data_IF_635941389205
#
_entry.id   IF_635941389205
#
_cell.length_a   1.000
_cell.length_b   1.000
_cell.length_c   1.000
_cell.angle_alpha   90.00
_cell.angle_beta   90.00
_cell.angle_gamma   90.00
#
_symmetry.space_group_name_H-M   'P 1'
#
loop_
_entity.id
_entity.type
_entity.pdbx_description
1 polymer ?
#
# COMPACT_ATOMS: atom_id res chain seq x y z
N UNK A 1 24.35 -22.85 8.60
CA UNK A 1 23.77 -22.12 8.48
C UNK A 1 22.83 -22.18 7.35
N UNK A 2 21.51 -23.67 7.33
CA UNK A 2 21.37 -23.42 6.10
C UNK A 2 20.41 -22.46 5.65
N UNK A 3 20.84 -21.37 4.50
CA UNK A 3 20.28 -20.49 3.29
C UNK A 3 19.05 -21.10 3.21
N UNK A 4 17.73 -20.60 3.83
CA UNK A 4 16.89 -21.00 3.27
C UNK A 4 16.36 -20.54 1.74
N UNK A 5 16.26 -21.74 1.01
CA UNK A 5 15.91 -21.35 -0.83
C UNK A 5 14.73 -21.33 -0.42
N UNK A 6 13.98 -19.94 -0.65
CA UNK A 6 12.73 -19.45 -0.59
C UNK A 6 12.57 -19.13 -2.56
N UNK A 7 12.08 -20.13 -3.41
CA UNK A 7 11.56 -20.19 -4.71
C UNK A 7 10.64 -18.59 -4.38
N UNK A 8 10.47 -18.21 -5.92
CA UNK A 8 9.49 -17.08 -6.36
C UNK A 8 8.29 -18.38 -6.31
N UNK A 9 8.11 -19.07 -6.39
CA UNK A 9 6.76 -20.02 -6.23
C UNK A 9 6.10 -20.39 -5.01
N UNK A 10 7.58 -20.28 -4.56
CA UNK A 10 6.97 -20.02 -2.77
C UNK A 10 6.24 -18.78 -2.18
N UNK A 11 6.90 -18.01 -2.60
CA UNK A 11 6.04 -16.22 -2.51
C UNK A 11 4.26 -16.15 -3.39
N UNK A 12 4.39 -16.75 -4.16
CA UNK A 12 3.24 -16.93 -5.24
C UNK A 12 2.44 -17.72 -4.30
N UNK A 13 2.59 -19.18 -4.46
CA UNK A 13 1.90 -19.77 -3.58
C UNK A 13 1.16 -19.13 -2.44
N UNK A 14 2.16 -18.64 -1.57
CA UNK A 14 1.21 -17.90 -0.04
C UNK A 14 0.71 -16.38 -0.25
N UNK A 15 1.14 -16.02 -1.02
CA UNK A 15 0.53 -14.37 -1.51
C UNK A 15 -0.66 -14.97 -2.78
N UNK A 16 -1.40 -16.21 -3.31
CA UNK A 16 -2.05 -16.66 -3.63
C UNK A 16 -3.49 -17.35 -2.65
N UNK A 17 -2.46 -17.64 -1.35
CA UNK A 17 -3.33 -18.37 -0.12
C UNK A 17 -4.00 -17.60 0.28
N UNK A 18 -3.15 -16.36 0.98
CA UNK A 18 -3.85 -15.33 1.58
C UNK A 18 -4.81 -14.19 0.53
N UNK A 19 -4.56 -14.32 -0.80
CA UNK A 19 -6.05 -13.63 -1.27
C UNK A 19 -6.85 -14.67 -1.43
N UNK A 20 -6.84 -16.30 -1.20
CA UNK A 20 -7.97 -17.04 -1.00
C UNK A 20 -8.32 -16.85 0.28
N UNK A 21 -7.74 -16.43 0.99
CA UNK A 21 -8.66 -16.29 2.31
C UNK A 21 -9.61 -15.02 2.14
N UNK A 22 -8.80 -13.91 1.85
CA UNK A 22 -9.78 -12.51 1.78
C UNK A 22 -10.57 -12.67 0.38
N UNK A 23 -11.19 -14.12 -0.33
CA UNK A 23 -12.20 -13.88 -1.34
C UNK A 23 -11.43 -12.96 -2.16
N UNK A 24 -10.26 -12.87 -2.70
CA UNK A 24 -9.85 -12.18 -3.87
C UNK A 24 -9.92 -12.82 -4.84
N UNK A 25 -9.46 -14.11 -4.93
CA UNK A 25 -9.56 -14.78 -6.18
C UNK A 25 -11.09 -14.54 -7.09
N UNK A 26 -10.89 -15.12 -8.10
CA UNK A 26 -12.39 -15.44 -9.03
C UNK A 26 -12.53 -16.50 -8.67
N UNK A 27 -11.83 -17.43 -8.39
CA UNK A 27 -12.61 -19.01 -7.86
C UNK A 27 -13.55 -18.98 -6.89
N UNK A 28 -13.29 -17.25 -5.29
CA UNK A 28 -13.61 -17.38 -4.62
C UNK A 28 -15.16 -16.94 -4.42
N UNK A 29 -16.05 -17.38 -3.01
CA UNK A 29 -17.69 -16.87 -3.19
C UNK A 29 -17.29 -15.50 -2.93
N UNK A 30 -17.91 -14.07 -3.92
CA UNK A 30 -17.55 -12.87 -3.24
C UNK A 30 -18.89 -12.76 -2.05
N UNK A 31 -18.24 -11.99 -1.29
CA UNK A 31 -18.99 -11.32 0.16
C UNK A 31 -20.48 -10.69 -0.58
N UNK A 32 -21.56 -11.16 0.31
CA UNK A 32 -23.16 -10.54 0.12
C UNK A 32 -22.86 -9.13 0.81
N UNK A 33 -22.99 -8.15 0.03
CA UNK A 33 -23.23 -6.60 0.46
C UNK A 33 -23.37 -6.69 1.94
N UNK A 34 -24.36 -7.34 2.34
CA UNK A 34 -25.01 -6.84 3.23
C UNK A 34 -24.23 -8.09 4.91
N UNK A 35 -23.47 -8.68 4.61
CA UNK A 35 -22.50 -10.07 5.19
C UNK A 35 -21.45 -9.75 5.47
N UNK A 36 -21.42 -9.88 6.64
CA UNK A 36 -19.78 -9.69 7.11
C UNK A 36 -18.75 -11.28 6.86
N UNK A 37 -17.39 -10.83 6.86
CA UNK A 37 -16.72 -12.84 7.18
C UNK A 37 -17.22 -13.27 8.44
N UNK A 38 -17.37 -14.34 8.43
CA UNK A 38 -17.69 -15.11 9.94
C UNK A 38 -16.19 -14.87 10.56
N UNK A 39 -16.65 -15.33 11.78
CA UNK A 39 -15.55 -15.23 12.69
C UNK A 39 -14.27 -16.12 12.52
N UNK A 40 -14.93 -17.52 11.85
CA UNK A 40 -13.77 -18.35 11.54
C UNK A 40 -13.42 -17.77 10.32
N UNK A 41 -13.82 -17.27 9.88
CA UNK A 41 -12.99 -16.84 8.13
C UNK A 41 -12.45 -15.83 9.04
N UNK A 42 -12.74 -15.00 9.79
CA UNK A 42 -11.43 -13.84 10.40
C UNK A 42 -10.81 -14.50 10.96
N UNK A 43 -10.64 -15.26 11.89
CA UNK A 43 -9.62 -16.14 12.29
C UNK A 43 -8.81 -16.72 11.42
N UNK A 44 -8.99 -17.17 10.36
CA UNK A 44 -7.97 -17.76 9.20
C UNK A 44 -7.19 -16.72 8.39
N UNK A 45 -7.93 -15.41 8.40
CA UNK A 45 -7.19 -14.29 7.73
C UNK A 45 -6.00 -14.15 8.47
N UNK A 46 -6.68 -13.85 10.32
CA UNK A 46 -5.38 -13.24 10.98
C UNK A 46 -4.54 -14.55 11.35
N UNK A 47 -4.76 -15.21 11.89
CA UNK A 47 -3.95 -16.65 11.56
C UNK A 47 -2.67 -16.71 11.06
N UNK A 48 -2.53 -16.60 9.29
CA UNK A 48 -1.97 -16.05 7.96
C UNK A 48 -1.31 -15.40 8.79
N UNK A 49 -1.92 -13.80 8.60
CA UNK A 49 -1.37 -12.58 8.71
C UNK A 49 0.06 -13.11 9.74
N UNK A 50 -0.26 -13.48 10.95
CA UNK A 50 0.16 -13.57 12.00
C UNK A 50 1.75 -14.37 11.55
N UNK A 51 1.11 -15.59 11.16
CA UNK A 51 2.28 -16.65 10.52
C UNK A 51 3.48 -15.81 9.55
N UNK A 52 2.77 -15.12 8.67
CA UNK A 52 3.92 -13.83 7.91
C UNK A 52 5.07 -13.12 8.56
N UNK A 53 4.38 -12.95 9.71
CA UNK A 53 5.20 -11.88 10.68
C UNK A 53 6.22 -13.13 11.63
N UNK A 54 6.56 -14.18 11.59
CA UNK A 54 7.18 -15.11 11.90
C UNK A 54 8.33 -15.31 11.02
N UNK A 55 8.23 -14.98 9.56
CA UNK A 55 8.78 -15.12 8.58
C UNK A 55 10.20 -14.52 8.92
N UNK A 56 11.48 -14.98 8.15
CA UNK A 56 12.57 -13.79 8.00
C UNK A 56 11.66 -12.61 7.11
N UNK A 57 12.33 -11.61 7.27
CA UNK A 57 12.10 -10.05 6.36
C UNK A 57 12.15 -10.25 4.93
N UNK A 58 13.18 -10.65 4.48
CA UNK A 58 13.40 -10.62 2.68
C UNK A 58 12.76 -11.96 2.44
N UNK A 59 11.85 -12.79 3.13
CA UNK A 59 10.99 -13.66 2.79
C UNK A 59 9.72 -13.20 2.66
N UNK A 60 9.16 -12.82 4.06
CA UNK A 60 7.99 -11.77 4.31
C UNK A 60 7.66 -11.40 2.44
N UNK A 61 8.54 -9.85 2.77
CA UNK A 61 8.48 -8.95 1.72
C UNK A 61 8.29 -9.75 0.21
N UNK A 62 9.34 -10.97 -0.12
CA UNK A 62 8.67 -11.66 -1.24
C UNK A 62 7.17 -11.97 -1.17
N UNK A 63 6.62 -12.39 -0.34
CA UNK A 63 5.49 -12.74 -0.31
C UNK A 63 4.41 -11.59 -0.56
N UNK A 64 4.81 -10.71 0.12
CA UNK A 64 4.27 -9.30 -0.20
C UNK A 64 4.21 -8.46 -1.80
N UNK A 65 4.96 -8.70 -2.07
CA UNK A 65 5.43 -8.13 -3.51
C UNK A 65 4.64 -9.09 -4.87
N UNK A 66 4.83 -10.30 -4.22
CA UNK A 66 4.18 -11.36 -4.93
C UNK A 66 2.38 -10.99 -4.63
N UNK A 67 2.04 -10.96 -4.02
CA UNK A 67 0.71 -10.18 -3.90
C UNK A 67 0.61 -8.95 -4.46
N UNK A 68 1.30 -8.05 -4.42
CA UNK A 68 1.18 -6.54 -4.75
C UNK A 68 1.10 -6.76 -6.41
N UNK A 69 2.04 -7.78 -7.38
CA UNK A 69 2.09 -8.21 -8.44
C UNK A 69 0.85 -8.78 -9.29
N UNK A 70 -0.15 -9.22 -8.27
CA UNK A 70 -1.07 -10.20 -8.65
C UNK A 70 -2.02 -9.92 -8.11
N UNK A 71 -3.10 -9.35 -7.41
CA UNK A 71 -3.73 -9.15 -6.10
C UNK A 71 -4.68 -7.75 -5.54
N UNK A 72 -3.82 -6.74 -6.07
CA UNK A 72 -3.69 -5.32 -5.66
C UNK A 72 -5.30 -4.99 -6.40
N UNK A 73 -5.53 -5.51 -8.04
CA UNK A 73 -6.62 -4.47 -8.19
C UNK A 73 -7.66 -5.59 -7.73
N UNK A 74 -7.86 -6.79 -7.97
CA UNK A 74 -9.05 -7.63 -7.05
C UNK A 74 -9.22 -6.93 -5.31
N UNK A 75 -8.39 -6.77 -4.81
CA UNK A 75 -8.44 -5.84 -3.56
C UNK A 75 -9.21 -4.56 -3.55
N UNK A 76 -8.32 -3.92 -5.05
CA UNK A 76 -9.30 -2.53 -5.05
C UNK A 76 -10.78 -2.79 -5.50
N UNK A 77 -10.79 -4.11 -6.17
CA UNK A 77 -12.47 -3.90 -6.51
C UNK A 77 -13.14 -4.39 -4.89
N UNK A 78 -13.13 -5.35 -4.56
CA UNK A 78 -13.22 -5.57 -2.92
C UNK A 78 -13.37 -4.51 -2.22
N UNK A 79 -12.47 -3.28 -2.24
CA UNK A 79 -12.46 -2.75 -1.28
C UNK A 79 -13.98 -1.26 -1.87
N UNK A 80 -13.82 -1.53 -3.37
CA UNK A 80 -15.23 -0.69 -3.82
C UNK A 80 -16.86 -1.13 -3.76
N UNK A 81 -16.42 -2.82 -3.55
CA UNK A 81 -18.14 -3.32 -3.86
C UNK A 81 -18.35 -3.36 -1.94
N UNK A 82 -17.74 -3.15 -1.27
CA UNK A 82 -18.00 -2.72 0.01
C UNK A 82 -18.42 -1.33 0.54
N UNK A 83 -19.40 -1.99 2.23
CA UNK A 83 -20.20 -1.02 2.48
C UNK A 83 -19.77 -1.19 3.83
N UNK A 84 -20.13 -0.69 5.18
CA UNK A 84 -20.37 0.26 6.38
C UNK A 84 -20.70 -1.45 6.85
N UNK A 85 -21.28 -2.26 6.49
CA UNK A 85 -21.71 -3.80 7.23
C UNK A 85 -20.51 -4.60 7.14
N UNK A 86 -19.84 -3.95 6.56
CA UNK A 86 -18.46 -5.46 6.05
C UNK A 86 -17.49 -4.97 6.80
N UNK A 87 -17.47 -4.87 8.00
CA UNK A 87 -16.28 -3.79 8.80
C UNK A 87 -15.36 -4.91 9.20
N UNK A 88 -15.28 -6.15 9.31
CA UNK A 88 -14.50 -7.28 9.56
C UNK A 88 -13.25 -7.65 8.04
N UNK A 89 -14.36 -7.53 7.37
CA UNK A 89 -13.69 -7.70 5.80
C UNK A 89 -12.75 -6.57 5.37
N UNK A 90 -13.69 -5.33 5.57
CA UNK A 90 -12.61 -4.04 5.09
C UNK A 90 -11.30 -4.07 6.22
N UNK A 91 -11.36 -4.75 7.16
CA UNK A 91 -10.32 -4.36 8.43
C UNK A 91 -9.26 -5.39 7.80
N UNK A 92 -9.50 -6.22 7.42
CA UNK A 92 -8.46 -7.27 6.46
C UNK A 92 -7.70 -7.01 5.52
N UNK A 93 -8.43 -6.31 4.88
CA UNK A 93 -7.94 -5.44 3.64
C UNK A 93 -7.21 -4.13 3.28
N UNK A 94 -7.56 -3.73 4.80
CA UNK A 94 -6.90 -2.56 4.97
C UNK A 94 -5.48 -3.23 5.62
N UNK A 95 -5.46 -3.99 6.53
CA UNK A 95 -4.45 -4.40 7.58
C UNK A 95 -3.36 -5.09 6.37
N UNK A 96 -3.77 -5.61 5.22
CA UNK A 96 -2.52 -5.86 4.06
C UNK A 96 -1.88 -5.13 3.52
N UNK A 97 -3.54 -3.98 3.57
CA UNK A 97 -2.69 -3.12 2.31
C UNK A 97 -1.72 -2.18 3.13
N UNK A 98 -1.99 -1.98 4.60
CA UNK A 98 -1.18 -0.83 5.23
C UNK A 98 0.55 -1.99 5.37
N UNK A 99 -0.01 -3.13 5.59
CA UNK A 99 1.40 -4.40 5.85
C UNK A 99 2.27 -4.21 4.51
N UNK A 100 1.94 -4.17 3.33
CA UNK A 100 2.65 -4.35 2.06
C UNK A 100 4.49 -3.59 2.27
N UNK A 101 5.18 -3.73 1.81
CA UNK A 101 6.46 -3.04 1.71
C UNK A 101 6.34 -1.70 1.20
N UNK A 102 7.04 -0.41 1.46
CA UNK A 102 6.64 0.78 0.80
C UNK A 102 6.92 0.98 -0.67
N UNK A 103 6.46 2.41 -1.35
CA UNK A 103 6.77 1.94 -2.87
C UNK A 103 8.11 2.23 -2.99
N UNK A 104 9.19 2.41 -2.79
CA UNK A 104 10.40 2.03 -2.79
C UNK A 104 10.54 0.76 -3.03
N UNK A 105 10.39 -0.45 -2.62
CA UNK A 105 10.93 -1.50 -2.25
C UNK A 105 9.90 -1.99 -2.99
N UNK A 106 8.44 -2.09 -3.11
CA UNK A 106 7.59 -2.46 -3.87
C UNK A 106 6.71 -1.91 -4.81
N UNK A 107 7.43 -1.94 -6.54
CA UNK A 107 7.58 -1.28 -7.43
C UNK A 107 6.06 -1.50 -8.19
N UNK A 108 5.38 -2.55 -7.81
CA UNK A 108 4.04 -2.95 -8.12
C UNK A 108 2.92 -2.41 -6.98
N UNK A 109 2.84 -1.90 -5.96
CA UNK A 109 2.55 -1.03 -5.40
C UNK A 109 2.34 0.17 -5.59
N UNK A 110 3.91 1.04 -6.28
CA UNK A 110 4.08 2.37 -6.62
C UNK A 110 3.41 2.26 -8.00
N UNK A 111 3.45 1.54 -8.51
CA UNK A 111 2.43 1.26 -9.90
C UNK A 111 1.24 1.35 -9.65
N UNK A 112 0.38 0.41 -8.54
CA UNK A 112 -0.75 0.45 -8.71
C UNK A 112 -1.49 1.76 -8.43
N UNK A 113 -0.43 2.17 -7.14
CA UNK A 113 -0.91 3.62 -6.77
C UNK A 113 -0.76 4.83 -7.69
N UNK A 114 -0.20 4.80 -8.65
CA UNK A 114 0.00 5.61 -9.76
C UNK A 114 -1.20 5.30 -10.74
N UNK A 115 -1.85 4.62 -10.78
CA UNK A 115 -2.88 4.00 -11.64
C UNK A 115 -4.36 4.58 -11.17
N UNK A 116 -5.07 5.63 -12.18
CA UNK A 116 -5.80 6.48 -11.55
C UNK A 116 -7.18 5.79 -11.16
N UNK A 117 -7.13 4.69 -12.58
CA UNK A 117 -8.78 3.85 -12.75
C UNK A 117 -8.76 2.85 -11.28
N UNK A 118 -7.51 2.16 -11.32
CA UNK A 118 -7.97 1.35 -10.04
C UNK A 118 -7.56 2.15 -8.65
N UNK A 119 -7.35 3.45 -8.39
CA UNK A 119 -7.28 3.51 -7.46
C UNK A 119 -8.45 4.54 -7.40
N UNK A 120 -9.11 4.38 -8.16
CA UNK A 120 -10.01 5.64 -8.09
C UNK A 120 -11.37 5.36 -7.15
N UNK A 121 -11.77 6.82 -6.03
CA UNK A 121 -12.43 6.56 -4.74
C UNK A 121 -11.70 5.91 -3.75
N UNK A 122 -10.63 5.29 -4.02
CA UNK A 122 -10.24 4.45 -2.52
C UNK A 122 -9.66 4.86 -1.73
N UNK A 123 -9.05 6.28 -2.22
CA UNK A 123 -8.52 6.77 -1.34
C UNK A 123 -9.30 7.79 -0.06
N UNK A 124 -10.57 8.24 -0.79
CA UNK A 124 -11.51 8.98 0.23
C UNK A 124 -12.42 8.14 0.93
N UNK A 125 -12.09 6.64 0.34
CA UNK A 125 -13.04 5.48 0.98
C UNK A 125 -12.49 5.02 2.24
N UNK A 126 -11.12 5.20 1.84
CA UNK A 126 -10.01 4.72 3.21
C UNK A 126 -10.26 5.48 3.89
N UNK A 127 -9.89 7.26 3.70
CA UNK A 127 -10.23 7.79 4.92
C UNK A 127 -11.24 8.35 6.04
N UNK A 128 -12.66 8.13 4.86
CA UNK A 128 -14.03 8.26 5.57
C UNK A 128 -14.09 7.27 6.26
N UNK A 129 -13.68 6.06 5.98
CA UNK A 129 -14.02 4.69 7.47
C UNK A 129 -13.23 4.65 8.19
N UNK A 130 -11.81 4.80 8.20
CA UNK A 130 -10.85 4.89 8.88
C UNK A 130 -10.84 6.10 10.15
N UNK A 131 -11.27 7.26 9.56
CA UNK A 131 -11.65 8.10 10.33
C UNK A 131 -12.87 7.78 11.59
N UNK A 132 -13.94 6.81 11.12
CA UNK A 132 -15.30 6.56 12.56
C UNK A 132 -14.13 5.41 13.36
N UNK A 133 -13.38 5.05 13.12
CA UNK A 133 -13.14 3.40 13.25
C UNK A 133 -11.79 3.06 13.56
N UNK A 134 -10.31 3.99 14.15
CA UNK A 134 -9.40 4.25 14.34
C UNK A 134 -8.95 3.08 15.19
N UNK A 135 -9.78 3.22 16.36
CA UNK A 135 -9.41 1.71 17.33
C UNK A 135 -9.90 0.28 17.02
N UNK A 136 -10.55 -0.11 16.21
CA UNK A 136 -11.27 -0.82 15.87
C UNK A 136 -10.33 -2.01 14.59
N UNK A 137 -9.63 -1.21 14.15
CA UNK A 137 -8.95 -1.61 12.82
C UNK A 137 -7.75 -1.84 12.74
N UNK A 138 -7.08 -1.68 14.02
CA UNK A 138 -5.84 -1.57 14.90
C UNK A 138 -5.71 -3.94 15.19
N UNK A 139 -5.62 -4.68 13.58
CA UNK A 139 -5.08 -5.90 14.29
C UNK A 139 -3.71 -5.99 14.73
N UNK A 140 -3.19 -6.69 15.22
CA UNK A 140 -2.00 -7.28 15.10
C UNK A 140 -1.64 -8.09 13.67
N UNK A 141 -0.93 -8.01 13.26
CA UNK A 141 0.73 -7.07 13.65
C UNK A 141 0.68 -5.77 13.02
N UNK A 142 -0.49 -5.66 12.01
CA UNK A 142 -0.58 -3.81 12.07
C UNK A 142 -0.84 -3.06 13.18
N UNK A 143 0.07 -1.98 13.33
CA UNK A 143 -0.38 -0.97 14.69
C UNK A 143 -0.48 0.37 13.49
N UNK A 144 -0.76 1.39 14.19
CA UNK A 144 -1.55 2.67 13.86
C UNK A 144 -0.43 3.72 12.96
N UNK A 145 0.98 3.30 13.00
CA UNK A 145 1.76 3.54 12.12
C UNK A 145 1.88 2.97 10.88
N UNK A 146 1.59 1.88 10.48
CA UNK A 146 1.69 1.17 9.48
C UNK A 146 0.23 1.69 8.85
N UNK A 147 -0.72 1.82 9.33
CA UNK A 147 -1.87 2.50 8.62
C UNK A 147 -1.46 3.85 8.18
N UNK A 148 -0.92 5.14 9.22
CA UNK A 148 -0.28 6.09 8.96
C UNK A 148 0.44 6.19 7.78
N UNK A 149 1.28 4.85 7.71
CA UNK A 149 2.70 4.92 6.27
C UNK A 149 2.03 4.49 5.20
N UNK A 150 0.58 3.49 5.02
CA UNK A 150 -0.29 3.85 4.17
C UNK A 150 -0.88 4.57 3.60
N UNK A 151 -1.19 5.90 4.44
CA UNK A 151 -1.85 6.62 4.07
C UNK A 151 -0.77 7.79 3.53
N UNK A 152 0.25 7.87 3.73
CA UNK A 152 1.53 9.08 3.55
C UNK A 152 1.82 8.48 2.18
N UNK A 153 1.98 7.07 1.93
CA UNK A 153 2.03 6.23 0.53
C UNK A 153 1.11 6.91 -0.45
N UNK A 154 -0.56 6.64 0.00
CA UNK A 154 -1.71 7.41 -0.78
C UNK A 154 -1.62 8.81 -1.45
N UNK A 155 -1.16 9.35 -0.62
CA UNK A 155 -0.85 10.98 -0.82
C UNK A 155 0.29 11.38 -1.87
N UNK A 156 1.58 10.82 -1.90
CA UNK A 156 2.96 10.53 -2.21
C UNK A 156 2.22 9.96 -3.54
N UNK A 157 1.85 8.61 -3.99
CA UNK A 157 1.98 8.23 -4.96
C UNK A 157 0.45 8.23 -5.87
N UNK A 158 -0.39 8.81 -5.40
CA UNK A 158 -1.86 8.72 -5.82
C UNK A 158 -2.11 10.14 -7.17
N UNK A 159 -2.77 10.36 -7.93
CA UNK A 159 -2.92 11.48 -8.27
C UNK A 159 -3.50 12.76 -7.85
N UNK A 160 -3.32 13.89 -7.59
CA UNK A 160 -4.18 14.65 -6.28
C UNK A 160 -5.85 15.31 -7.25
N UNK A 161 -5.49 14.47 -8.50
CA UNK A 161 -7.05 15.22 -9.31
C UNK A 161 -7.91 14.16 -8.95
N UNK A 162 -7.58 13.37 -8.50
CA UNK A 162 -8.45 12.24 -8.05
C UNK A 162 -9.77 13.02 -6.91
N UNK A 163 -8.98 13.43 -5.88
CA UNK A 163 -10.02 14.98 -5.10
C UNK A 163 -10.10 15.73 -6.10
N UNK A 164 -11.89 16.01 -4.90
CA UNK A 164 -12.73 17.06 -6.28
C UNK A 164 -12.34 18.57 -6.14
N UNK A 165 -10.96 18.84 -5.21
CA UNK A 165 -10.40 20.23 -5.37
C UNK A 165 -9.26 20.12 -5.75
N UNK A 166 -8.86 19.10 -6.24
CA UNK A 166 -7.34 18.72 -7.39
C UNK A 166 -6.24 18.76 -6.03
N UNK A 167 -6.26 19.32 -4.82
CA UNK A 167 -5.42 19.14 -4.03
C UNK A 167 -4.37 18.12 -3.59
N UNK A 168 -5.00 17.19 -3.45
CA UNK A 168 -4.59 15.85 -2.78
C UNK A 168 -5.57 14.19 -3.43
N UNK A 169 -4.74 13.43 -3.56
CA UNK A 169 -6.31 12.03 -4.08
C UNK A 169 -7.46 11.78 -3.05
N UNK A 170 -7.26 12.53 -2.04
CA UNK A 170 -8.42 12.10 -0.91
C UNK A 170 -9.39 13.87 -1.01
N UNK A 171 -10.87 13.53 -1.12
CA UNK A 171 -11.61 14.34 -1.08
C UNK A 171 -11.63 15.13 0.16
N UNK A 172 -11.85 16.49 0.41
CA UNK A 172 -11.66 17.89 1.27
C UNK A 172 -12.33 17.07 2.35
N UNK A 173 -13.65 16.70 2.51
CA UNK A 173 -14.44 16.12 3.94
C UNK A 173 -13.55 14.99 4.18
N UNK A 174 -13.55 13.89 3.82
CA UNK A 174 -12.69 12.47 4.30
C UNK A 174 -11.96 12.95 5.25
N UNK A 175 -10.61 14.11 3.95
CA UNK A 175 -9.45 14.61 4.18
C UNK A 175 -9.20 14.82 6.01
N UNK A 176 -10.33 15.86 5.98
CA UNK A 176 -10.61 17.01 6.87
C UNK A 176 -11.13 15.89 8.42
N UNK A 177 -12.01 14.79 8.38
CA UNK A 177 -12.07 13.91 8.98
C UNK A 177 -11.35 13.43 9.63
N UNK A 178 -10.40 12.22 8.76
CA UNK A 178 -9.23 11.65 8.40
C UNK A 178 -7.72 12.64 9.95
N UNK A 179 -8.04 13.95 9.73
CA UNK A 179 -7.09 15.02 10.08
C UNK A 179 -7.53 15.29 11.79
N UNK A 180 -9.16 15.64 12.10
CA UNK A 180 -9.77 15.68 13.17
C UNK A 180 -9.17 15.18 13.92
N UNK A 181 -9.42 13.23 13.19
CA UNK A 181 -9.49 12.15 14.05
C UNK A 181 -7.55 11.50 14.75
N UNK A 182 -6.98 11.55 14.06
CA UNK A 182 -5.91 12.14 14.23
C UNK A 182 -5.54 13.07 15.62
N UNK A 183 -6.09 13.91 15.17
CA UNK A 183 -5.64 15.60 16.32
C UNK A 183 -6.16 14.81 17.28
N UNK A 184 -7.38 14.40 17.19
CA UNK A 184 -7.80 13.87 18.94
C UNK A 184 -7.15 12.32 19.19
N UNK A 185 -6.61 11.60 18.40
CA UNK A 185 -6.14 10.39 18.89
C UNK A 185 -4.54 10.98 19.94
N UNK A 186 -3.90 11.86 19.11
CA UNK A 186 -2.92 12.15 19.25
C UNK A 186 -2.79 13.00 20.80
N UNK A 187 -4.31 13.62 21.25
CA UNK A 187 -4.22 14.35 22.06
C UNK A 187 -3.86 13.75 23.48
N UNK A 188 -4.54 12.26 23.44
CA UNK A 188 -5.11 11.74 24.37
C UNK A 188 -3.51 11.66 25.37
N UNK A 189 -3.48 11.29 26.59
CA UNK A 189 -2.38 10.86 27.44
C UNK A 189 -2.16 9.39 26.67
N UNK A 190 -2.83 8.37 27.03
CA UNK A 190 -2.33 7.38 26.34
C UNK A 190 -1.54 7.19 25.12
N UNK A 191 -1.80 8.46 24.07
CA UNK A 191 -0.51 8.69 23.15
C UNK A 191 0.99 8.45 23.35
N UNK A 192 0.94 9.17 24.73
CA UNK A 192 2.68 9.30 25.77
C UNK A 192 3.34 7.92 24.72
N UNK A 193 2.50 6.83 25.09
CA UNK A 193 3.24 5.37 25.18
C UNK A 193 2.94 4.72 23.97
N UNK A 194 2.48 5.52 22.66
CA UNK A 194 2.37 4.80 21.96
C UNK A 194 3.68 4.64 21.36
N UNK A 195 3.91 3.64 19.93
CA UNK A 195 4.98 3.26 19.54
C UNK A 195 6.06 4.39 18.91
N UNK A 196 7.30 4.59 18.73
CA UNK A 196 8.29 5.16 17.98
C UNK A 196 7.73 5.66 16.36
N UNK A 197 7.10 4.49 15.97
CA UNK A 197 6.51 4.59 14.85
C UNK A 197 4.99 4.86 14.34
N UNK A 198 4.18 4.76 15.45
CA UNK A 198 3.35 4.99 15.41
C UNK A 198 3.19 7.00 15.96
N UNK A 199 3.80 7.44 16.85
CA UNK A 199 3.69 8.83 16.90
C UNK A 199 4.59 9.49 15.54
N UNK A 200 5.34 8.74 15.06
CA UNK A 200 6.64 8.81 13.57
C UNK A 200 5.26 9.48 12.33
N UNK A 201 4.38 8.42 12.47
CA UNK A 201 3.80 8.46 11.06
C UNK A 201 2.06 9.28 11.41
N UNK A 202 1.94 9.35 13.11
CA UNK A 202 0.84 10.71 12.94
C UNK A 202 1.32 11.79 12.62
N UNK A 203 2.64 12.32 13.23
CA UNK A 203 3.38 13.46 12.74
C UNK A 203 3.47 13.72 11.50
N UNK A 204 4.13 12.68 10.73
CA UNK A 204 4.84 13.14 9.42
C UNK A 204 2.78 13.24 8.50
N UNK A 205 2.21 12.08 8.60
CA UNK A 205 1.05 12.38 8.36
C UNK A 205 0.11 13.37 8.08
N UNK A 206 -0.01 13.87 9.98
CA UNK A 206 -0.64 15.67 9.97
C UNK A 206 -0.07 16.69 8.95
N UNK A 207 0.99 16.91 8.81
CA UNK A 207 2.04 17.74 8.27
C UNK A 207 1.51 17.66 6.24
N UNK A 208 1.36 16.37 6.57
CA UNK A 208 0.89 16.28 4.62
C UNK A 208 -0.52 16.33 4.44
N UNK A 209 -1.50 16.49 5.62
CA UNK A 209 -2.89 16.68 5.54
C UNK A 209 -3.10 18.40 5.23
N UNK A 210 -2.40 18.61 6.30
CA UNK A 210 -2.57 20.38 7.09
C UNK A 210 -1.99 21.01 5.41
N UNK A 211 -0.93 20.62 4.60
CA UNK A 211 0.14 21.26 3.41
C UNK A 211 -0.84 20.90 2.55
N UNK A 212 -1.54 19.71 2.62
CA UNK A 212 -2.66 19.86 1.11
C UNK A 212 -4.34 20.80 1.62
N UNK A 213 -4.24 21.33 2.40
CA UNK A 213 -5.20 22.18 2.60
C UNK A 213 -4.94 23.27 2.54
N UNK A 214 -3.73 24.06 2.30
CA UNK A 214 -3.49 24.61 1.55
C UNK A 214 -3.43 25.61 0.14
N UNK A 215 -4.42 26.46 -0.22
CA UNK A 215 -4.40 26.47 -1.37
C UNK A 215 -3.33 27.73 -1.50
N UNK A 216 -2.30 27.69 -2.58
CA UNK A 216 -1.17 28.33 -2.71
C UNK A 216 -1.08 29.47 -3.75
N UNK A 217 -1.92 30.17 -3.69
CA UNK A 217 -1.94 31.68 -4.57
C UNK A 217 -0.61 31.67 -6.22
N UNK A 218 -0.72 31.66 -7.13
CA UNK A 218 0.32 31.32 -8.20
C UNK A 218 1.08 30.11 -8.31
N UNK A 219 0.57 28.98 -7.08
CA UNK A 219 0.83 27.65 -7.49
C UNK A 219 -0.05 26.30 -8.28
N UNK A 220 0.04 25.85 -9.11
CA UNK A 220 -0.98 24.71 -9.62
C UNK A 220 -1.13 23.60 -8.69
N UNK A 221 -2.63 23.53 -8.86
CA UNK A 221 -3.40 22.60 -7.42
C UNK A 221 -2.65 21.37 -7.15
N UNK A 222 -2.26 21.19 -6.09
CA UNK A 222 -1.44 20.14 -5.39
C UNK A 222 -0.20 20.11 -5.85
N UNK A 223 0.31 21.21 -5.87
CA UNK A 223 2.08 21.47 -6.53
C UNK A 223 2.34 20.92 -5.17
N UNK A 224 2.58 20.73 -3.79
CA UNK A 224 3.07 20.32 -3.19
C UNK A 224 3.52 18.50 -3.02
N UNK A 225 2.35 18.06 -3.33
CA UNK A 225 2.52 16.26 -3.53
C UNK A 225 2.55 16.12 -4.89
N UNK A 226 2.61 17.04 -6.20
CA UNK A 226 3.81 16.81 -7.46
C UNK A 226 5.33 16.58 -7.06
N UNK A 227 5.72 18.18 -6.28
CA UNK A 227 7.07 17.42 -5.96
C UNK A 227 7.05 17.05 -5.36
N UNK A 228 6.78 16.69 -4.17
CA UNK A 228 7.01 15.95 -3.06
C UNK A 228 7.21 14.24 -4.15
N UNK A 229 6.20 13.76 -4.84
CA UNK A 229 5.94 13.00 -5.62
C UNK A 229 7.68 12.89 -6.58
N UNK A 230 7.64 13.52 -7.15
CA UNK A 230 8.85 14.06 -8.45
C UNK A 230 10.72 13.79 -7.60
N UNK A 231 10.35 14.30 -6.24
CA UNK A 231 11.79 13.62 -5.39
C UNK A 231 11.33 12.25 -4.88
N UNK A 232 10.46 11.82 -4.81
CA UNK A 232 10.34 10.34 -4.61
C UNK A 232 10.87 9.38 -5.86
N UNK A 233 10.71 9.75 -6.79
CA UNK A 233 10.78 9.24 -8.17
C UNK A 233 12.25 8.81 -8.54
N UNK A 234 12.71 10.44 -7.90
CA UNK A 234 13.88 10.49 -8.71
C UNK A 234 14.52 9.74 -7.16
N UNK A 235 14.38 9.29 -6.38
CA UNK A 235 14.74 8.50 -4.82
C UNK A 235 15.02 6.98 -5.46
N UNK A 236 13.50 6.50 -6.39
CA UNK A 236 13.41 5.11 -6.63
C UNK A 236 14.25 5.09 -7.52
N UNK A 237 15.03 5.50 -8.25
CA UNK A 237 15.57 5.36 -9.26
C UNK A 237 15.00 5.30 -10.51
N UNK A 238 14.06 6.17 -10.62
CA UNK A 238 12.99 6.13 -12.12
C UNK A 238 14.25 6.62 -13.12
N UNK A 239 14.31 5.98 -13.89
CA UNK A 239 14.97 6.55 -15.08
C UNK A 239 16.63 6.35 -14.85
N UNK A 240 16.68 5.41 -13.61
CA UNK A 240 18.11 5.11 -13.87
C UNK A 240 18.29 3.55 -13.43
N UNK A 241 19.91 3.07 -13.94
CA UNK A 241 19.79 1.58 -13.64
C UNK A 241 19.72 0.84 -12.68
N UNK A 242 19.31 -0.03 -12.08
CA UNK A 242 19.38 -0.75 -11.05
C UNK A 242 20.80 -1.22 -10.35
N UNK A 243 21.57 -1.51 -11.20
CA UNK A 243 22.74 -2.21 -11.31
C UNK A 243 23.89 -0.84 -10.78
N UNK A 244 23.77 -0.31 -12.00
CA UNK A 244 25.14 0.91 -12.12
C UNK A 244 24.57 2.29 -11.84
N UNK A 245 23.29 2.68 -11.73
CA UNK A 245 22.94 3.93 -12.00
C UNK A 245 23.25 4.85 -12.81
N UNK A 246 23.26 4.71 -14.00
CA UNK A 246 23.53 5.42 -15.05
C UNK A 246 22.30 5.29 -15.31
N UNK A 247 21.93 6.24 -16.64
CA UNK A 247 20.87 6.52 -17.24
C UNK A 247 20.28 5.36 -17.84
N UNK A 248 18.92 4.84 -17.64
CA UNK A 248 17.92 3.72 -17.88
C UNK A 248 17.39 3.75 -19.62
N UNK A 249 18.07 2.66 -20.42
CA UNK A 249 17.64 2.79 -21.53
C UNK A 249 16.35 1.62 -21.94
N UNK A 250 16.76 0.73 -21.04
CA UNK A 250 15.57 -0.18 -21.47
C UNK A 250 15.10 -0.32 -19.56
N UNK A 251 13.96 -1.13 -20.11
CA UNK A 251 13.09 -1.86 -19.08
C UNK A 251 13.40 -3.32 -18.96
N UNK A 252 13.46 -3.99 -18.15
CA UNK A 252 12.73 -5.02 -18.02
C UNK A 252 11.47 -5.91 -19.14
N UNK A 253 11.47 -6.33 -19.70
CA UNK A 253 10.48 -6.95 -20.63
C UNK A 253 9.16 -7.22 -19.98
N UNK A 254 9.29 -8.42 -19.25
CA UNK A 254 8.23 -9.06 -17.96
C UNK A 254 7.50 -7.96 -16.79
N UNK A 255 8.32 -7.09 -15.95
CA UNK A 255 7.56 -6.80 -15.17
C UNK A 255 7.62 -5.65 -15.72
N UNK A 256 8.17 -4.52 -15.98
CA UNK A 256 8.79 -3.38 -17.00
C UNK A 256 8.53 -2.28 -15.09
N UNK A 257 9.00 -2.65 -14.09
CA UNK A 257 8.98 -2.36 -12.98
C UNK A 257 10.62 -1.71 -12.66
N UNK A 258 11.59 -2.39 -13.11
CA UNK A 258 13.41 -2.50 -13.10
C UNK A 258 13.48 -1.60 -14.57
N UNK A 259 14.86 -0.98 -14.63
CA UNK A 259 15.08 -0.21 -15.63
C UNK A 259 16.50 -0.69 -15.44
N UNK A 260 17.54 -0.95 -16.94
CA UNK A 260 18.72 -0.97 -16.52
C UNK A 260 19.46 -0.02 -17.80
N UNK A 261 20.50 0.39 -17.91
CA UNK A 261 21.32 0.83 -18.79
C UNK A 261 21.53 -0.03 -20.21
N UNK A 262 21.49 -1.21 -20.46
CA UNK A 262 21.38 -1.89 -21.08
C UNK A 262 21.16 -3.61 -20.28
N UNK A 263 21.45 -4.62 -21.56
CA UNK A 263 21.26 -6.29 -21.31
C UNK A 263 22.36 -6.45 -20.60
N UNK A 264 23.48 -5.97 -20.72
CA UNK A 264 25.11 -7.00 -19.61
C UNK A 264 24.39 -6.44 -18.22
N UNK A 265 23.97 -5.14 -17.80
CA UNK A 265 23.45 -5.04 -16.11
C UNK A 265 22.05 -5.80 -15.93
N UNK A 266 21.10 -5.91 -17.11
CA UNK A 266 20.07 -6.76 -16.82
C UNK A 266 20.24 -8.26 -16.36
N UNK A 267 21.29 -8.89 -17.33
CA UNK A 267 21.77 -9.94 -17.41
C UNK A 267 22.74 -10.27 -15.58
N UNK A 268 23.28 -9.23 -15.42
CA UNK A 268 23.90 -9.21 -13.81
C UNK A 268 22.71 -9.44 -12.78
N UNK A 269 21.63 -8.32 -13.08
CA UNK A 269 20.69 -8.70 -11.83
C UNK A 269 20.17 -9.89 -11.72
N UNK A 270 19.24 -10.48 -12.99
CA UNK A 270 18.69 -11.38 -13.32
C UNK A 270 19.00 -12.73 -12.13
N UNK A 271 19.65 -13.21 -11.64
CA UNK A 271 19.68 -13.83 -10.65
C UNK A 271 19.29 -13.72 -9.21
N UNK A 272 19.19 -11.74 -8.88
CA UNK A 272 18.12 -11.47 -7.84
C UNK A 272 16.75 -10.84 -8.25
N UNK A 273 16.74 -10.42 -9.39
CA UNK A 273 16.10 -10.48 -9.99
C UNK A 273 14.44 -10.75 -10.28
N UNK A 274 14.82 -12.24 -10.69
CA UNK A 274 14.10 -13.54 -11.69
C UNK A 274 13.12 -14.00 -9.94
N UNK A 275 13.59 -13.40 -8.72
CA UNK A 275 12.81 -14.13 -7.57
C UNK A 275 11.56 -13.24 -7.47
N UNK A 276 11.90 -11.62 -7.84
CA UNK A 276 10.82 -10.90 -7.21
C UNK A 276 10.39 -10.37 -8.96
N UNK A 277 10.32 -10.64 -9.98
CA UNK A 277 9.88 -10.79 -11.21
C UNK A 277 8.52 -11.02 -11.95
N UNK A 278 7.38 -10.59 -11.19
CA UNK A 278 5.90 -10.84 -11.69
C UNK A 278 5.74 -10.15 -13.15
N UNK A 279 4.85 -10.57 -14.10
CA UNK A 279 3.86 -10.06 -15.05
C UNK A 279 3.45 -8.80 -14.32
N UNK A 280 3.19 -7.65 -14.98
CA UNK A 280 2.03 -6.36 -13.99
C UNK A 280 0.64 -6.82 -15.10
N UNK A 281 -0.33 -6.71 -14.30
CA UNK A 281 -1.66 -6.97 -15.13
C UNK A 281 -2.47 -5.75 -14.95
N UNK A 282 -1.73 -4.81 -14.61
CA UNK A 282 -2.67 -3.37 -14.71
C UNK A 282 -1.46 -1.90 -14.55
#
# INVERSE_FOLDING_TARGET
>A
MATSTHTKKDFTRIARDLAADLRLLESSDKLHRDVDISPKENGSVQLRIRALETLPREVRDGVYVAFSAHHLPALADALRDMNGTQLEAITNLVQILSLLPEPRANPYLRRFLRNTEAMDTIPSFLAMTLSGLIPHYVKEPSTLGHIFGMFIHILQWCDPSMGHDSLAPIHPQPRQMLLDRINELTSHSVWQDASELDQAGARSLVMILEECQKDKPGKEKGYYLRTMRKELERMCGEGVCGVCQAEAKVGCSKCRTVRYCGAECQKEDWGKHKIVCYDVSF
#
